data_IF_381511529571
#
_entry.id   IF_381511529571
#
_cell.length_a   1.000
_cell.length_b   1.000
_cell.length_c   1.000
_cell.angle_alpha   90.00
_cell.angle_beta   90.00
_cell.angle_gamma   90.00
#
_symmetry.space_group_name_H-M   'P 1'
#
loop_
_entity.id
_entity.type
_entity.pdbx_description
1 polymer ?
#
# COMPACT_ATOMS: atom_id res chain seq x y z
N UNK A 1 17.02 -1.58 -44.12
CA UNK A 1 16.12 -1.01 -43.33
C UNK A 1 15.55 -1.93 -42.24
N UNK A 2 16.10 -1.52 -41.06
CA UNK A 2 15.33 -1.83 -39.83
C UNK A 2 13.72 -2.40 -40.48
N UNK A 3 13.40 -3.37 -39.93
CA UNK A 3 11.65 -3.31 -40.25
C UNK A 3 10.97 -2.65 -38.99
N UNK A 4 10.67 -1.57 -39.49
CA UNK A 4 9.93 -0.83 -37.77
C UNK A 4 9.16 -1.71 -37.29
N UNK A 5 7.93 -2.39 -37.64
CA UNK A 5 7.17 -3.52 -37.67
C UNK A 5 7.29 -3.85 -36.22
N UNK A 6 8.72 -4.51 -37.10
CA UNK A 6 9.28 -5.68 -35.81
C UNK A 6 9.58 -5.00 -35.02
N UNK A 7 10.11 -3.80 -34.87
CA UNK A 7 10.50 -3.23 -33.60
C UNK A 7 9.56 -2.44 -32.52
N UNK A 8 8.61 -2.13 -33.30
CA UNK A 8 6.90 -2.18 -32.37
C UNK A 8 6.65 -3.15 -32.05
N UNK A 9 6.44 -4.19 -32.73
CA UNK A 9 5.73 -5.61 -31.95
C UNK A 9 6.87 -6.05 -30.85
N UNK A 10 7.88 -6.14 -31.28
CA UNK A 10 9.00 -6.28 -30.55
C UNK A 10 8.71 -5.71 -28.70
N UNK A 11 8.90 -4.45 -28.55
CA UNK A 11 8.30 -3.27 -27.81
C UNK A 11 6.92 -3.50 -27.19
N UNK A 12 5.95 -3.80 -27.81
CA UNK A 12 4.48 -4.05 -27.49
C UNK A 12 4.73 -6.00 -26.49
N UNK A 13 5.74 -7.04 -27.04
CA UNK A 13 5.72 -8.03 -25.91
C UNK A 13 6.60 -7.86 -24.60
N UNK A 14 7.61 -6.79 -24.99
CA UNK A 14 7.92 -6.56 -23.53
C UNK A 14 7.07 -5.53 -22.57
N UNK A 15 6.40 -5.31 -22.87
CA UNK A 15 5.47 -4.29 -22.31
C UNK A 15 4.14 -5.24 -21.58
N UNK A 16 4.12 -6.55 -22.78
CA UNK A 16 3.18 -7.47 -22.12
C UNK A 16 3.70 -8.69 -21.09
N UNK A 17 5.04 -8.68 -21.53
CA UNK A 17 6.10 -9.44 -20.28
C UNK A 17 6.26 -8.85 -19.23
N UNK A 18 6.23 -7.20 -18.78
CA UNK A 18 6.61 -6.61 -17.49
C UNK A 18 5.09 -6.52 -17.08
N UNK A 19 3.63 -6.59 -17.53
CA UNK A 19 2.64 -6.98 -16.71
C UNK A 19 2.84 -8.59 -16.18
N UNK A 20 2.97 -9.21 -16.41
CA UNK A 20 3.16 -10.75 -16.17
C UNK A 20 4.61 -10.87 -15.38
N UNK A 21 5.58 -10.34 -15.22
CA UNK A 21 6.73 -10.35 -14.61
C UNK A 21 6.49 -10.69 -13.15
N UNK A 22 6.66 -11.34 -12.45
CA UNK A 22 6.95 -11.77 -11.08
C UNK A 22 7.22 -10.91 -10.27
N UNK A 23 6.13 -9.84 -9.39
CA UNK A 23 6.56 -8.92 -8.76
C UNK A 23 7.11 -9.28 -7.12
N UNK A 24 7.77 -8.44 -6.37
CA UNK A 24 7.68 -8.61 -5.12
C UNK A 24 7.14 -8.35 -4.28
N UNK A 25 6.74 -9.75 -2.92
CA UNK A 25 5.25 -9.83 -2.71
C UNK A 25 5.58 -9.13 -1.09
N UNK A 26 4.12 -8.38 -1.23
CA UNK A 26 4.27 -7.32 -0.16
C UNK A 26 3.62 -8.49 1.04
N UNK A 27 2.91 -9.21 1.06
CA UNK A 27 2.46 -10.36 1.84
C UNK A 27 3.82 -10.86 2.25
N UNK A 28 5.01 -11.17 1.49
CA UNK A 28 5.90 -11.84 2.55
C UNK A 28 6.93 -11.23 2.52
N UNK A 29 7.42 -10.07 2.28
CA UNK A 29 7.72 -8.78 3.03
C UNK A 29 7.74 -8.75 4.13
N UNK A 30 6.24 -8.63 4.46
CA UNK A 30 5.73 -8.21 5.91
C UNK A 30 5.87 -9.22 6.57
N UNK A 31 6.09 -10.71 6.68
CA UNK A 31 6.46 -11.99 7.00
C UNK A 31 7.06 -12.02 7.66
N UNK A 32 8.55 -11.62 6.78
CA UNK A 32 9.72 -11.61 6.80
C UNK A 32 10.07 -10.86 7.50
N UNK A 33 9.48 -9.64 7.88
CA UNK A 33 10.08 -8.19 8.29
C UNK A 33 10.03 -8.17 10.02
N UNK A 34 11.33 -7.92 10.56
CA UNK A 34 11.18 -7.39 11.90
C UNK A 34 10.21 -6.52 12.56
N UNK A 35 10.38 -5.54 11.61
CA UNK A 35 9.70 -4.43 11.92
C UNK A 35 7.88 -3.66 11.54
N UNK A 36 7.77 -4.96 10.05
CA UNK A 36 6.60 -4.91 9.36
C UNK A 36 5.89 -3.33 9.17
N UNK A 37 7.16 -1.93 8.76
CA UNK A 37 6.76 -0.79 8.72
C UNK A 37 6.13 -0.57 6.80
N UNK A 38 5.16 -0.37 6.55
CA UNK A 38 4.71 0.05 5.28
C UNK A 38 4.69 1.27 5.12
N UNK A 39 6.27 2.06 4.74
CA UNK A 39 6.64 3.52 4.66
C UNK A 39 5.45 4.42 3.97
N UNK A 40 4.63 5.40 3.94
CA UNK A 40 3.84 5.52 2.67
C UNK A 40 4.63 6.98 2.22
N UNK A 41 4.71 7.23 0.80
CA UNK A 41 4.88 8.17 0.49
C UNK A 41 3.50 9.30 -0.19
N UNK A 42 3.66 10.13 0.45
CA UNK A 42 2.22 10.69 0.41
C UNK A 42 1.99 12.60 0.89
N UNK A 43 1.50 13.33 -0.59
CA UNK A 43 2.35 14.56 -0.45
C UNK A 43 1.23 15.80 0.28
N UNK A 44 0.10 15.39 0.06
CA UNK A 44 -0.91 15.89 0.12
C UNK A 44 -2.11 14.95 1.31
N UNK A 45 -3.34 15.43 1.73
CA UNK A 45 -4.19 14.74 2.61
C UNK A 45 -5.22 15.55 2.41
N UNK A 46 -6.63 14.93 2.32
CA UNK A 46 -7.95 16.04 2.45
C UNK A 46 -8.13 16.74 3.47
N UNK A 47 -7.89 16.01 4.51
CA UNK A 47 -7.66 16.44 6.20
C UNK A 47 -6.82 17.60 6.80
N UNK A 48 -5.41 17.34 6.07
CA UNK A 48 -4.37 18.15 6.11
C UNK A 48 -3.89 19.54 5.15
N UNK A 49 -4.07 19.33 3.96
CA UNK A 49 -3.81 20.02 2.74
C UNK A 49 -2.17 19.17 1.92
N UNK A 50 -1.71 20.26 1.76
CA UNK A 50 -0.26 19.53 1.57
C UNK A 50 0.79 19.25 2.97
N UNK A 51 0.82 18.28 2.42
CA UNK A 51 2.19 17.89 3.83
C UNK A 51 3.14 17.87 3.30
N UNK A 52 3.64 17.90 2.23
CA UNK A 52 5.61 17.76 1.82
C UNK A 52 5.21 17.96 -0.14
N UNK A 53 4.74 19.39 -0.23
CA UNK A 53 4.26 19.85 -1.49
C UNK A 53 5.70 19.66 -2.52
N UNK A 54 6.28 19.38 -1.94
CA UNK A 54 8.23 19.38 -2.84
C UNK A 54 8.91 17.99 -2.79
N UNK A 55 7.72 16.85 -2.23
CA UNK A 55 8.02 15.99 -1.56
C UNK A 55 8.40 15.44 -3.30
N UNK A 56 9.66 14.27 -3.40
CA UNK A 56 10.07 13.77 -4.51
C UNK A 56 9.97 12.16 -4.09
N UNK A 57 9.11 11.92 -5.57
CA UNK A 57 9.18 10.42 -5.50
C UNK A 57 10.49 9.36 -5.97
N UNK A 58 11.68 9.84 -6.43
CA UNK A 58 12.37 9.76 -6.82
C UNK A 58 13.76 9.57 -6.01
N UNK A 59 13.19 10.24 -4.72
CA UNK A 59 14.42 10.56 -3.54
C UNK A 59 13.55 9.60 -2.11
N UNK A 60 12.57 9.82 -1.51
CA UNK A 60 11.81 9.80 -0.44
C UNK A 60 11.50 8.35 -0.60
N UNK A 61 10.68 7.55 -1.50
CA UNK A 61 10.81 5.94 -1.45
C UNK A 61 12.03 5.40 -1.07
N UNK A 62 13.23 5.63 -1.97
CA UNK A 62 14.43 5.39 -1.86
C UNK A 62 15.04 5.10 -0.28
N UNK A 63 14.76 6.64 -0.10
CA UNK A 63 15.22 6.64 1.35
C UNK A 63 14.66 5.60 2.54
N UNK A 64 13.11 5.92 2.27
CA UNK A 64 12.46 4.28 2.93
C UNK A 64 13.03 3.17 3.20
N UNK A 65 13.48 3.17 1.86
CA UNK A 65 13.81 1.32 1.58
C UNK A 65 15.62 1.43 2.43
N UNK A 66 16.28 2.38 2.05
CA UNK A 66 17.39 2.25 2.88
C UNK A 66 17.77 2.78 4.69
N UNK A 67 16.63 2.98 4.62
CA UNK A 67 16.16 3.33 6.46
C UNK A 67 15.37 2.28 6.68
N UNK A 68 14.99 0.98 6.10
CA UNK A 68 14.99 -0.59 6.63
C UNK A 68 13.24 -0.52 6.91
N UNK A 69 12.51 0.32 5.86
CA UNK A 69 11.02 0.18 5.14
C UNK A 69 11.10 -1.41 5.13
N UNK A 70 9.69 -2.24 5.49
CA UNK A 70 9.48 -3.61 4.80
C UNK A 70 8.95 -3.46 3.16
N UNK A 71 7.63 -2.32 3.08
CA UNK A 71 7.30 -2.38 1.62
C UNK A 71 6.93 -0.61 2.07
N UNK A 72 6.75 0.07 0.75
CA UNK A 72 6.22 0.99 0.34
C UNK A 72 4.67 1.33 0.14
N UNK A 73 4.50 2.35 0.72
CA UNK A 73 2.91 2.61 -0.32
C UNK A 73 3.11 4.02 -1.08
N UNK A 74 2.51 4.07 -2.11
CA UNK A 74 2.58 5.06 -2.99
C UNK A 74 1.23 6.18 -2.86
N UNK A 75 1.01 6.67 -2.98
CA UNK A 75 -0.29 8.17 -3.74
C UNK A 75 -0.34 8.17 -4.58
N UNK A 76 -1.35 7.78 -5.81
CA UNK A 76 -1.73 8.20 -6.83
C UNK A 76 -2.59 8.59 -7.38
N UNK A 77 -3.79 8.80 -6.26
CA UNK A 77 -4.74 9.80 -6.65
C UNK A 77 -4.08 11.14 -7.18
N UNK A 78 -4.44 12.03 -7.97
CA UNK A 78 -4.20 13.53 -8.36
C UNK A 78 -4.76 14.42 -7.37
N UNK A 79 -6.28 13.99 -7.98
CA UNK A 79 -7.23 15.63 -6.97
C UNK A 79 -7.14 15.49 -5.79
N UNK A 80 -6.74 14.50 -4.87
CA UNK A 80 -7.15 14.71 -3.38
C UNK A 80 -5.66 14.32 -2.86
N UNK A 81 -4.92 13.60 -3.46
CA UNK A 81 -3.80 13.44 -2.33
C UNK A 81 -2.24 13.82 -2.87
N UNK A 82 -2.63 14.74 -4.48
CA UNK A 82 -1.65 15.29 -5.05
C UNK A 82 -0.34 14.32 -5.69
N UNK A 83 -0.77 12.84 -5.83
CA UNK A 83 0.01 11.61 -6.05
C UNK A 83 -0.26 11.20 -8.41
N UNK A 84 0.75 10.99 -8.21
CA UNK A 84 0.46 10.05 -9.44
C UNK A 84 0.84 8.54 -9.94
N UNK A 85 0.22 8.04 -11.29
CA UNK A 85 1.06 6.71 -11.43
C UNK A 85 2.39 7.23 -11.52
N UNK A 86 2.70 8.04 -12.17
CA UNK A 86 4.29 7.93 -12.72
C UNK A 86 5.10 8.00 -11.22
N UNK A 87 4.96 8.36 -9.81
CA UNK A 87 5.48 8.22 -8.93
C UNK A 87 5.99 6.68 -8.43
N UNK A 88 5.37 5.79 -9.21
CA UNK A 88 5.77 4.59 -8.92
C UNK A 88 7.09 4.04 -9.47
N UNK A 89 6.57 4.80 -10.80
CA UNK A 89 7.84 4.50 -12.39
C UNK A 89 9.12 5.02 -11.60
N UNK A 90 9.00 6.80 -11.16
CA UNK A 90 10.27 7.13 -10.41
C UNK A 90 11.00 6.60 -9.41
N UNK A 91 10.27 5.68 -8.68
CA UNK A 91 10.41 5.32 -7.54
C UNK A 91 11.17 3.92 -8.07
N UNK A 92 11.03 3.41 -8.80
CA UNK A 92 11.40 1.76 -9.40
C UNK A 92 12.92 2.23 -10.15
N UNK A 93 12.91 3.42 -11.27
CA UNK A 93 14.00 3.83 -11.80
C UNK A 93 14.68 4.50 -10.56
N UNK A 94 14.17 5.15 -9.43
CA UNK A 94 15.69 5.58 -8.67
C UNK A 94 16.14 4.60 -8.20
N UNK A 95 15.79 2.66 -8.20
CA UNK A 95 16.35 1.90 -7.48
C UNK A 95 15.65 1.38 -5.97
N UNK A 96 14.25 1.37 -6.23
CA UNK A 96 13.39 0.75 -5.38
C UNK A 96 12.76 -0.55 -5.60
N UNK A 97 13.54 -1.87 -5.19
CA UNK A 97 13.36 -2.75 -5.36
C UNK A 97 12.32 -3.50 -4.16
N UNK A 98 11.70 -2.85 -3.55
CA UNK A 98 10.78 -3.34 -2.17
C UNK A 98 9.51 -3.26 -2.82
N UNK A 99 8.62 -4.29 -2.36
CA UNK A 99 7.07 -4.24 -2.61
C UNK A 99 6.57 -2.67 -2.28
N UNK A 100 5.84 -2.42 -3.37
CA UNK A 100 4.80 -1.59 -3.52
C UNK A 100 3.51 -1.57 -3.89
N UNK A 101 2.83 -1.00 -2.53
CA UNK A 101 0.87 -0.74 -2.73
C UNK A 101 0.81 0.75 -3.40
N UNK A 102 0.41 0.07 -4.58
CA UNK A 102 -0.35 1.46 -5.81
C UNK A 102 -1.27 1.87 -4.45
N UNK A 103 -1.76 3.43 -3.80
CA UNK A 103 -2.33 3.90 -2.98
C UNK A 103 -3.86 4.39 -3.56
N UNK A 104 -4.30 4.10 -3.78
CA UNK A 104 -5.89 4.92 -4.68
C UNK A 104 -6.97 3.71 -4.49
N UNK A 105 -8.12 4.94 -5.27
CA UNK A 105 -9.30 4.44 -4.75
C UNK A 105 -9.89 3.51 -5.70
N UNK A 106 -9.06 2.22 -6.15
CA UNK A 106 -9.73 1.33 -7.24
C UNK A 106 -10.91 1.01 -7.29
N UNK A 107 -11.31 1.12 -8.42
CA UNK A 107 -13.44 0.99 -8.78
C UNK A 107 -13.35 0.46 -10.24
N UNK A 108 -12.12 0.58 -10.79
CA UNK A 108 -12.09 -0.37 -11.97
C UNK A 108 -11.27 -0.89 -12.41
N UNK A 109 -11.48 -1.91 -13.24
CA UNK A 109 -10.66 -2.62 -13.65
C UNK A 109 -9.15 -1.95 -14.47
N UNK A 110 -9.62 -1.13 -15.16
CA UNK A 110 -8.57 -0.20 -15.87
C UNK A 110 -7.56 0.40 -14.75
N UNK A 111 -7.76 0.42 -13.41
CA UNK A 111 -6.77 1.01 -12.65
C UNK A 111 -5.94 -0.31 -11.79
N UNK A 112 -6.10 -1.35 -12.10
CA UNK A 112 -5.40 -2.59 -11.82
C UNK A 112 -3.86 -3.10 -12.88
N UNK A 113 -4.55 -2.56 -14.40
CA UNK A 113 -3.70 -2.50 -15.34
C UNK A 113 -2.57 -1.71 -15.06
N UNK A 114 -3.40 -0.22 -14.78
CA UNK A 114 -2.43 1.10 -14.56
C UNK A 114 -1.48 0.76 -13.47
N UNK A 115 -1.79 0.38 -12.63
CA UNK A 115 -1.09 -0.27 -11.36
C UNK A 115 -0.02 -1.17 -11.92
N UNK A 116 -0.09 -2.70 -12.56
CA UNK A 116 0.36 -3.28 -13.08
C UNK A 116 1.50 -2.75 -13.78
N UNK A 117 1.30 -1.85 -14.26
CA UNK A 117 1.90 -1.16 -15.61
C UNK A 117 2.91 0.24 -15.15
N UNK A 118 2.62 0.42 -13.94
CA UNK A 118 3.70 1.44 -12.93
C UNK A 118 4.58 0.90 -12.08
N UNK A 119 4.29 -0.63 -12.24
CA UNK A 119 5.35 -1.77 -11.37
C UNK A 119 4.74 -1.59 -9.56
N UNK A 120 3.60 -1.65 -9.47
CA UNK A 120 3.35 -2.21 -8.35
C UNK A 120 3.09 -3.36 -8.08
N UNK A 121 3.30 -3.89 -6.31
CA UNK A 121 3.42 -5.38 -6.05
C UNK A 121 1.64 -5.57 -5.81
N UNK A 122 0.95 -4.66 -5.29
CA UNK A 122 0.07 -4.71 -4.80
C UNK A 122 -1.10 -3.25 -4.74
N UNK A 123 -2.51 -3.97 -4.36
CA UNK A 123 -3.43 -2.58 -5.24
C UNK A 123 -4.13 -2.57 -3.66
N UNK A 124 -4.49 -1.50 -3.02
CA UNK A 124 -5.77 -0.84 -2.17
C UNK A 124 -7.37 -1.48 -2.76
N UNK A 125 -7.98 -2.56 -2.39
CA UNK A 125 -8.89 -2.07 -2.14
C UNK A 125 -9.83 -1.87 -0.78
N UNK A 126 -11.23 -1.21 -1.30
CA UNK A 126 -11.68 -0.41 0.22
C UNK A 126 -13.05 -1.22 0.45
N UNK A 127 -13.07 -1.74 1.15
CA UNK A 127 -15.01 -2.43 1.25
C UNK A 127 -15.72 -1.74 1.40
N UNK A 128 -15.82 -0.08 2.10
CA UNK A 128 -16.79 0.76 1.90
C UNK A 128 -17.17 1.57 0.54
N UNK A 129 -16.29 0.97 -0.41
CA UNK A 129 -15.85 1.70 -2.05
C UNK A 129 -16.92 1.02 -2.60
N UNK A 130 -16.73 -0.31 -2.47
CA UNK A 130 -17.01 -1.80 -3.90
C UNK A 130 -18.41 -2.33 -2.85
N UNK A 131 -19.31 -2.91 -3.76
CA UNK A 131 -19.94 -3.82 -3.46
C UNK A 131 -19.21 -5.42 -3.28
N UNK A 132 -19.54 -6.33 -2.52
CA UNK A 132 -18.90 -7.56 -2.08
C UNK A 132 -18.70 -8.60 -3.77
N UNK A 133 -19.56 -8.08 -4.99
CA UNK A 133 -19.46 -8.46 -6.32
C UNK A 133 -17.89 -8.03 -6.85
N UNK A 134 -18.12 -6.16 -7.21
CA UNK A 134 -17.05 -5.37 -7.56
C UNK A 134 -15.60 -5.85 -6.81
N UNK A 135 -16.04 -6.24 -4.98
CA UNK A 135 -14.35 -6.35 -4.90
C UNK A 135 -14.05 -7.74 -5.22
N UNK A 136 -14.74 -8.81 -5.33
CA UNK A 136 -14.44 -9.87 -5.68
C UNK A 136 -13.85 -10.39 -7.05
N UNK A 137 -14.57 -9.70 -8.17
CA UNK A 137 -14.15 -9.18 -9.26
C UNK A 137 -12.75 -8.51 -9.27
N UNK A 138 -12.73 -7.01 -8.99
CA UNK A 138 -11.30 -6.74 -9.05
C UNK A 138 -10.17 -7.53 -8.29
N UNK A 139 -10.28 -8.42 -6.91
CA UNK A 139 -9.47 -9.28 -6.43
C UNK A 139 -8.80 -10.43 -7.40
N UNK A 140 -9.94 -10.62 -8.05
CA UNK A 140 -9.18 -11.82 -9.23
C UNK A 140 -8.61 -11.76 -10.42
N UNK A 141 -9.17 -10.43 -10.79
CA UNK A 141 -7.99 -9.38 -12.00
C UNK A 141 -6.88 -8.90 -11.17
N UNK A 142 -6.72 -8.34 -10.06
CA UNK A 142 -5.37 -8.18 -9.63
C UNK A 142 -4.53 -9.83 -9.70
N UNK A 143 -5.18 -10.76 -8.89
CA UNK A 143 -4.13 -12.11 -9.52
C UNK A 143 -3.67 -12.48 -10.52
N UNK A 144 -4.97 -12.08 -11.21
CA UNK A 144 -4.23 -12.53 -12.74
C UNK A 144 -3.51 -11.94 -13.00
N UNK A 145 -3.43 -10.55 -12.89
CA UNK A 145 -1.87 -9.08 -13.21
C UNK A 145 -0.95 -9.81 -12.67
N UNK A 146 -0.73 -10.67 -10.90
CA UNK A 146 -0.14 -10.88 -10.96
C UNK A 146 0.37 -9.95 -9.10
N UNK A 147 -0.86 -8.92 -9.13
CA UNK A 147 -0.97 -7.63 -7.96
C UNK A 147 -1.54 -8.30 -6.83
N UNK A 148 -0.80 -8.80 -5.46
CA UNK A 148 -1.42 -8.78 -4.17
C UNK A 148 -2.18 -7.69 -4.08
N UNK A 149 -3.21 -8.00 -3.09
CA UNK A 149 -4.37 -7.41 -2.56
C UNK A 149 -4.35 -6.43 -1.18
N UNK A 150 -4.48 -5.60 -1.17
CA UNK A 150 -4.64 -4.76 0.37
C UNK A 150 -6.40 -4.64 0.72
N UNK A 151 -6.71 -5.45 1.46
CA UNK A 151 -8.40 -5.13 1.56
C UNK A 151 -8.60 -4.34 2.40
N UNK A 152 -9.15 -2.91 2.68
CA UNK A 152 -9.86 -2.18 3.63
C UNK A 152 -10.28 -1.78 4.42
N UNK A 153 -10.82 -2.01 5.48
CA UNK A 153 -12.22 -2.23 6.23
C UNK A 153 -11.55 -1.30 7.21
N UNK A 154 -13.18 -0.75 7.72
CA UNK A 154 -13.19 0.52 8.68
C UNK A 154 -13.71 -0.07 10.04
N UNK A 155 -14.86 -1.27 9.86
CA UNK A 155 -15.83 -1.23 10.78
C UNK A 155 -15.79 -3.00 10.83
N UNK A 156 -16.70 -3.70 11.90
CA UNK A 156 -17.00 -4.80 12.18
C UNK A 156 -18.46 -5.12 11.00
N UNK A 157 -18.75 -4.27 10.19
CA UNK A 157 -19.86 -5.15 9.32
C UNK A 157 -19.19 -5.03 8.13
N UNK A 158 -17.68 -4.31 7.67
CA UNK A 158 -16.83 -4.78 6.27
C UNK A 158 -16.17 -6.35 6.30
N UNK A 159 -15.98 -6.80 8.41
CA UNK A 159 -15.34 -8.06 7.84
C UNK A 159 -15.46 -8.70 7.27
N UNK A 160 -17.13 -9.13 7.29
CA UNK A 160 -17.25 -10.09 5.98
C UNK A 160 -16.78 -10.07 4.51
N UNK A 161 -16.10 -9.22 4.49
CA UNK A 161 -15.45 -9.38 2.71
C UNK A 161 -14.08 -9.72 3.09
N UNK A 162 -13.28 -9.98 4.44
CA UNK A 162 -12.41 -10.49 4.38
C UNK A 162 -12.38 -12.23 3.74
N UNK A 163 -13.67 -12.83 3.69
CA UNK A 163 -13.64 -14.31 3.72
C UNK A 163 -13.82 -14.18 1.95
N UNK A 164 -13.23 -12.99 1.13
CA UNK A 164 -13.27 -13.42 -0.59
C UNK A 164 -11.54 -13.47 -0.47
N UNK A 165 -10.81 -13.66 0.57
CA UNK A 165 -9.66 -14.59 0.54
C UNK A 165 -8.25 -13.00 0.02
N UNK A 166 -8.26 -11.80 0.10
CA UNK A 166 -7.45 -11.20 0.37
C UNK A 166 -6.18 -11.52 0.42
N UNK A 167 -4.83 -10.88 0.10
CA UNK A 167 -3.67 -11.19 0.58
C UNK A 167 -3.35 -10.87 2.11
N UNK A 168 -3.41 -9.46 2.02
CA UNK A 168 -3.44 -8.92 2.97
C UNK A 168 -4.98 -8.35 3.49
N UNK A 169 -5.12 -7.83 5.12
CA UNK A 169 -6.27 -7.25 5.32
C UNK A 169 -6.18 -6.65 6.54
N UNK A 170 -6.69 -5.02 6.02
CA UNK A 170 -5.93 -3.86 6.59
C UNK A 170 -7.37 -3.04 7.79
N UNK A 171 -6.96 -2.44 8.54
CA UNK A 171 -8.48 -2.04 9.25
C UNK A 171 -7.45 -0.59 9.56
N UNK A 172 -8.35 0.75 8.69
CA UNK A 172 -8.02 1.91 9.22
C UNK A 172 -8.57 2.67 9.95
N UNK A 173 -7.34 3.11 10.88
CA UNK A 173 -8.37 3.83 12.37
C UNK A 173 -8.74 5.24 12.12
N UNK A 174 -8.93 5.75 10.94
CA UNK A 174 -9.23 6.80 10.44
C UNK A 174 -11.07 6.35 9.83
N UNK A 175 -11.90 6.98 10.80
CA UNK A 175 -13.42 7.25 9.77
C UNK A 175 -13.22 8.07 9.06
N UNK A 176 -13.72 7.55 7.94
CA UNK A 176 -13.61 8.38 6.31
C UNK A 176 -14.50 9.73 6.35
N UNK A 177 -15.91 9.62 7.29
CA UNK A 177 -16.87 10.79 7.45
C UNK A 177 -16.48 11.58 8.32
N UNK A 178 -15.42 11.42 9.53
CA UNK A 178 -15.14 12.42 9.69
C UNK A 178 -14.01 12.94 10.31
N UNK A 179 -13.17 12.00 9.86
CA UNK A 179 -11.64 12.23 9.58
C UNK A 179 -11.18 11.65 11.36
N UNK A 180 -11.48 11.50 12.41
CA UNK A 180 -10.98 11.41 13.42
C UNK A 180 -10.31 9.90 13.44
N UNK A 181 -9.33 9.60 14.27
CA UNK A 181 -8.60 8.38 14.08
C UNK A 181 -8.34 7.83 15.16
N UNK A 182 -8.50 6.45 15.62
CA UNK A 182 -8.40 5.89 16.71
C UNK A 182 -7.90 4.61 16.58
N UNK A 183 -6.80 4.52 17.19
CA UNK A 183 -6.02 3.09 16.98
C UNK A 183 -6.84 1.64 17.42
N UNK A 184 -7.68 2.43 18.73
CA UNK A 184 -8.13 1.35 19.25
C UNK A 184 -9.18 0.70 18.49
N UNK A 185 -9.87 0.93 17.02
CA UNK A 185 -10.44 0.51 16.24
C UNK A 185 -9.52 -1.16 15.72
N UNK A 186 -8.01 -0.99 15.40
CA UNK A 186 -7.55 -1.90 15.41
C UNK A 186 -7.80 -3.05 16.44
N UNK A 187 -7.29 -3.07 17.18
CA UNK A 187 -7.45 -4.22 18.92
C UNK A 187 -8.68 -4.36 18.96
N UNK A 188 -9.67 -3.55 18.66
CA UNK A 188 -11.17 -4.05 18.57
C UNK A 188 -11.60 -5.13 17.58
N UNK A 189 -11.39 -4.86 16.79
CA UNK A 189 -11.54 -6.12 15.35
C UNK A 189 -10.46 -6.71 14.99
N UNK A 190 -9.27 -6.59 15.89
CA UNK A 190 -7.92 -8.12 15.18
C UNK A 190 -8.44 -9.30 15.74
N UNK A 191 -9.44 -9.89 16.43
CA UNK A 191 -9.58 -10.91 16.69
C UNK A 191 -10.78 -11.72 16.20
N UNK A 192 -11.70 -10.77 15.92
CA UNK A 192 -13.06 -10.84 14.90
C UNK A 192 -12.11 -11.33 13.02
N UNK A 193 -11.04 -10.17 12.79
CA UNK A 193 -10.74 -10.40 11.68
C UNK A 193 -10.10 -11.39 10.95
N UNK A 194 -9.10 -11.84 12.53
CA UNK A 194 -8.36 -13.28 12.33
C UNK A 194 -9.54 -14.48 12.57
N UNK A 195 -10.40 -14.25 12.78
CA UNK A 195 -11.39 -15.24 12.73
C UNK A 195 -11.99 -15.48 11.46
N UNK A 196 -12.23 -14.04 10.36
CA UNK A 196 -12.69 -14.19 9.05
C UNK A 196 -11.73 -14.50 8.29
N UNK A 197 -10.37 -14.14 8.62
CA UNK A 197 -9.51 -14.78 7.79
C UNK A 197 -7.91 -15.19 8.10
N UNK A 198 -7.81 -16.26 7.93
CA UNK A 198 -6.73 -17.27 8.79
C UNK A 198 -5.36 -17.06 8.22
N UNK A 199 -5.62 -16.42 6.38
CA UNK A 199 -4.39 -16.68 5.48
C UNK A 199 -3.81 -15.34 5.67
N UNK A 200 -4.85 -14.11 5.57
CA UNK A 200 -4.60 -12.87 5.26
C UNK A 200 -3.24 -12.77 5.94
N UNK A 201 -2.16 -11.39 6.23
CA UNK A 201 -1.60 -10.53 6.94
C UNK A 201 -2.36 -9.71 7.16
N UNK A 202 -2.56 -9.60 8.52
CA UNK A 202 -3.24 -8.09 9.22
C UNK A 202 -2.40 -6.96 8.99
N UNK A 203 -2.78 -5.75 9.07
CA UNK A 203 -2.47 -4.00 8.68
C UNK A 203 -2.67 -3.35 9.25
N UNK A 204 -2.62 -2.83 10.35
CA UNK A 204 -3.09 -1.42 10.70
C UNK A 204 -3.08 -0.28 10.12
N UNK A 205 -3.69 0.57 9.30
CA UNK A 205 -3.49 1.90 8.95
C UNK A 205 -4.02 2.97 9.85
N UNK A 206 -3.55 4.36 9.24
CA UNK A 206 -3.62 5.72 9.94
C UNK A 206 -3.30 5.76 11.73
N UNK A 207 -3.34 6.89 12.26
CA UNK A 207 -2.81 7.39 13.54
C UNK A 207 -1.88 6.49 14.45
N UNK A 208 -0.83 5.59 13.35
CA UNK A 208 0.63 4.91 14.28
C UNK A 208 1.97 5.95 14.15
N UNK A 209 1.78 6.63 15.89
CA UNK A 209 3.04 7.59 15.91
C UNK A 209 3.93 7.65 16.81
N UNK A 210 3.71 6.76 17.23
CA UNK A 210 4.60 5.40 18.57
C UNK A 210 5.07 4.54 18.33
N UNK A 211 6.43 3.92 18.54
CA UNK A 211 7.12 2.90 18.27
C UNK A 211 6.20 1.60 19.42
N UNK A 212 6.02 2.53 20.67
CA UNK A 212 5.01 1.44 21.38
C UNK A 212 3.87 1.09 21.18
N UNK A 213 2.96 1.70 19.95
CA UNK A 213 2.00 1.09 19.85
C UNK A 213 1.75 0.03 18.57
N UNK A 214 3.21 0.16 17.90
CA UNK A 214 3.37 -0.58 16.73
C UNK A 214 3.82 -2.07 17.64
N UNK A 215 4.23 -1.55 18.78
CA UNK A 215 4.23 -3.23 19.62
C UNK A 215 3.57 -4.04 20.28
N UNK A 216 2.74 -3.02 20.53
CA UNK A 216 0.74 -3.50 21.28
C UNK A 216 0.24 -3.96 20.17
N UNK A 217 0.08 -3.37 18.93
CA UNK A 217 -0.36 -4.08 17.50
C UNK A 217 0.02 -4.79 17.20
N UNK A 218 1.31 -5.53 17.04
CA UNK A 218 2.25 -6.69 17.07
C UNK A 218 1.90 -8.04 17.80
N UNK A 219 1.29 -7.64 19.14
CA UNK A 219 1.03 -8.53 20.23
C UNK A 219 -0.52 -8.96 19.78
N UNK A 220 -1.06 -7.90 19.13
CA UNK A 220 -2.78 -8.40 19.16
C UNK A 220 -2.69 -9.38 17.47
N UNK A 221 -1.80 -9.35 17.04
CA UNK A 221 -1.57 -10.45 15.46
C UNK A 221 -1.12 -9.33 14.10
N UNK A 222 -1.46 -7.72 14.75
CA UNK A 222 -0.99 -7.32 13.23
C UNK A 222 0.88 -7.35 12.64
N UNK A 223 0.98 -7.56 11.40
CA UNK A 223 2.49 -8.05 10.73
C UNK A 223 2.76 -6.26 10.27
N UNK A 224 1.82 -5.92 9.61
CA UNK A 224 1.90 -4.77 8.84
C UNK A 224 1.74 -3.21 9.33
N UNK A 225 2.40 -2.20 9.25
CA UNK A 225 1.89 -0.99 10.09
C UNK A 225 2.39 0.04 8.99
N UNK A 226 0.87 0.88 8.24
CA UNK A 226 1.21 1.88 7.26
C UNK A 226 0.97 3.26 7.83
N UNK A 227 2.24 3.71 7.74
CA UNK A 227 2.58 5.22 8.40
C UNK A 227 3.40 5.72 7.24
N UNK A 228 2.71 7.40 6.85
CA UNK A 228 2.88 8.03 5.57
C UNK A 228 2.94 9.36 6.92
N UNK A 229 2.08 10.08 7.66
CA UNK A 229 2.24 11.78 7.82
C UNK A 229 2.90 11.95 8.87
N UNK A 230 3.78 10.92 9.81
CA UNK A 230 4.69 10.91 10.96
C UNK A 230 5.68 10.91 9.97
N UNK A 231 6.35 10.40 8.79
CA UNK A 231 7.61 10.70 8.36
C UNK A 231 7.78 11.62 7.44
N UNK A 232 6.79 11.71 6.58
CA UNK A 232 6.23 12.87 5.43
C UNK A 232 6.41 13.74 5.91
N UNK A 233 6.00 14.96 7.56
CA UNK A 233 6.19 15.97 8.14
C UNK A 233 7.46 16.35 8.33
N UNK A 234 8.52 15.84 8.93
CA UNK A 234 9.83 15.63 8.76
C UNK A 234 10.55 16.54 7.90
N UNK A 235 11.56 17.19 8.36
CA UNK A 235 12.43 17.43 7.06
C UNK A 235 13.25 16.85 6.46
N UNK A 236 13.40 15.40 6.96
CA UNK A 236 13.94 14.44 6.06
C UNK A 236 13.25 13.41 6.65
N UNK A 237 12.66 12.60 5.66
CA UNK A 237 11.36 11.32 6.11
C UNK A 237 12.54 9.89 6.34
N UNK A 238 13.51 9.96 5.18
CA UNK A 238 14.00 8.80 5.26
C UNK A 238 14.96 8.33 6.73
N UNK A 239 15.44 9.43 7.41
CA UNK A 239 15.75 9.58 8.75
C UNK A 239 14.96 9.66 9.89
N UNK A 240 13.67 10.00 9.55
CA UNK A 240 12.52 9.82 10.59
C UNK A 240 12.04 8.70 10.67
N UNK A 241 12.09 7.69 9.47
CA UNK A 241 11.74 6.28 9.34
C UNK A 241 12.78 5.43 10.72
N UNK A 242 13.88 5.96 9.86
CA UNK A 242 15.59 4.93 10.95
C UNK A 242 15.29 5.46 12.34
N UNK A 243 14.78 7.06 12.72
CA UNK A 243 14.97 6.71 13.91
C UNK A 243 13.61 6.41 14.70
N UNK A 244 12.42 6.17 13.87
CA UNK A 244 11.45 5.12 14.42
C UNK A 244 11.71 3.72 14.41
N UNK A 245 11.88 3.15 13.83
CA UNK A 245 12.91 1.72 13.59
C UNK A 245 13.70 1.33 14.76
N UNK A 246 14.45 2.48 14.91
CA UNK A 246 15.35 1.98 15.97
C UNK A 246 14.52 1.61 17.32
N UNK A 247 13.90 2.23 17.41
CA UNK A 247 13.06 1.82 18.61
C UNK A 247 11.87 0.95 18.44
N UNK A 248 11.83 0.22 17.54
CA UNK A 248 11.24 -0.94 17.63
C UNK A 248 11.89 -2.39 18.24
#
# INVERSE_FOLDING_TARGET
MKDILQEIVARKREEQAALRAKKPSLRQALLNSRTGIIAEFKRRSPSKGWIKEEGRADVIPLAYQQHGAAALSILTDEHFFGGSDDFIRQARQSGVTLPVLYKNFVIDEAQLYAAALCGASAVLLIAACLTKQECKTLLHTAHELGLEVLLEMHSEAELEYAALGPDLCGINNRNLGTFVTDVGNSFHLAEKLRAASSAAVLVSESGISDPATVRELRSAGFRGFLIGENFMKAPDPGKALGDFIAQL
#
